data_IF_244243866720
#
_entry.id   IF_244243866720
#
_cell.length_a   1.000
_cell.length_b   1.000
_cell.length_c   1.000
_cell.angle_alpha   90.00
_cell.angle_beta   90.00
_cell.angle_gamma   90.00
#
_symmetry.space_group_name_H-M   'P 1'
#
loop_
_entity.id
_entity.type
_entity.pdbx_description
1 polymer ?
2 branched ?
3 branched ?
4 non-polymer ?
5 non-polymer ?
6 non-polymer ?
7 non-polymer ?
8 non-polymer ?
9 non-polymer ?
10 water ?
#
# COMPACT_ATOMS: atom_id res chain seq x y z
N UNK A 7 11.10 9.10 11.98
CA UNK A 7 10.26 9.38 10.76
C UNK A 7 9.25 10.48 11.04
N UNK A 8 9.49 11.70 10.54
CA UNK A 8 8.46 12.72 10.57
C UNK A 8 7.74 12.61 9.24
N UNK A 9 6.52 12.07 9.30
CA UNK A 9 5.64 12.13 8.16
C UNK A 9 5.34 13.62 7.96
N UNK A 10 4.97 13.92 6.76
CA UNK A 10 4.79 15.33 6.42
C UNK A 10 3.56 16.01 7.00
N UNK A 11 3.61 17.33 7.04
CA UNK A 11 2.52 18.11 7.66
C UNK A 11 1.24 18.12 6.86
N UNK A 12 1.28 17.72 5.62
CA UNK A 12 0.04 17.54 4.82
C UNK A 12 -0.53 16.18 4.88
N UNK A 13 0.08 15.27 5.62
CA UNK A 13 -0.42 13.91 5.77
C UNK A 13 -1.88 13.89 6.24
N UNK A 14 -2.71 13.12 5.52
CA UNK A 14 -4.15 13.06 5.82
C UNK A 14 -5.02 13.93 4.95
N UNK A 15 -4.41 14.90 4.29
CA UNK A 15 -5.12 15.74 3.33
C UNK A 15 -5.15 15.08 1.98
N UNK A 16 -6.16 15.43 1.21
CA UNK A 16 -6.30 14.98 -0.17
C UNK A 16 -6.49 16.22 -1.01
N UNK A 17 -5.64 16.39 -1.97
CA UNK A 17 -5.74 17.49 -2.98
C UNK A 17 -6.34 16.89 -4.26
N UNK A 18 -7.47 17.45 -4.63
CA UNK A 18 -8.14 17.04 -5.84
C UNK A 18 -7.88 18.08 -6.88
N UNK A 19 -7.27 17.66 -8.00
CA UNK A 19 -6.85 18.52 -9.03
C UNK A 19 -7.62 18.20 -10.30
N UNK A 20 -7.71 19.22 -11.17
CA UNK A 20 -8.37 19.10 -12.44
C UNK A 20 -7.49 19.47 -13.62
N UNK A 21 -6.23 19.83 -13.36
CA UNK A 21 -5.29 20.04 -14.43
C UNK A 21 -3.95 19.60 -13.93
N UNK A 22 -3.05 19.34 -14.91
CA UNK A 22 -1.62 19.00 -14.60
C UNK A 22 -0.99 20.09 -13.78
N UNK A 23 -0.23 19.72 -12.76
CA UNK A 23 0.61 20.65 -12.00
C UNK A 23 1.95 20.78 -12.69
N UNK A 24 2.29 22.03 -13.06
CA UNK A 24 3.55 22.35 -13.69
C UNK A 24 4.54 22.81 -12.70
N UNK A 25 5.69 22.19 -12.66
CA UNK A 25 6.79 22.63 -11.77
C UNK A 25 7.89 23.18 -12.63
N UNK A 26 8.20 24.46 -12.37
CA UNK A 26 9.08 25.19 -13.24
C UNK A 26 10.56 24.94 -12.98
N UNK A 27 11.43 25.22 -13.98
CA UNK A 27 12.86 25.04 -13.76
C UNK A 27 13.30 25.66 -12.44
N UNK A 28 14.12 24.95 -11.71
CA UNK A 28 14.73 25.44 -10.45
C UNK A 28 13.83 25.31 -9.23
N UNK A 29 12.55 24.96 -9.45
CA UNK A 29 11.59 24.85 -8.37
C UNK A 29 11.55 23.39 -7.86
N UNK A 30 11.13 23.29 -6.59
CA UNK A 30 10.87 22.00 -5.90
C UNK A 30 9.45 22.01 -5.35
N UNK A 31 8.62 21.13 -5.89
CA UNK A 31 7.26 20.95 -5.35
C UNK A 31 7.39 19.94 -4.28
N UNK A 32 7.10 20.36 -3.05
CA UNK A 32 7.14 19.49 -1.87
C UNK A 32 5.71 19.31 -1.37
N UNK A 33 5.16 18.10 -1.58
CA UNK A 33 3.87 17.90 -1.12
C UNK A 33 3.65 17.67 0.36
N UNK A 34 4.73 17.51 1.08
CA UNK A 34 4.63 17.32 2.50
C UNK A 34 3.72 16.17 2.89
N UNK A 35 3.62 15.15 2.06
CA UNK A 35 2.77 14.00 2.37
C UNK A 35 1.34 14.08 1.89
N UNK A 36 0.96 15.09 1.15
CA UNK A 36 -0.35 15.17 0.53
C UNK A 36 -0.59 13.98 -0.39
N UNK A 37 -1.83 13.56 -0.45
CA UNK A 37 -2.31 12.62 -1.47
C UNK A 37 -3.03 13.40 -2.53
N UNK A 38 -2.72 13.11 -3.79
CA UNK A 38 -3.30 13.79 -4.93
C UNK A 38 -4.25 12.85 -5.67
N UNK A 39 -5.46 13.33 -5.92
CA UNK A 39 -6.37 12.64 -6.78
C UNK A 39 -6.64 13.57 -7.98
N UNK A 40 -6.51 13.03 -9.17
CA UNK A 40 -6.76 13.78 -10.34
C UNK A 40 -8.13 13.47 -10.91
N UNK A 41 -8.85 14.55 -11.26
CA UNK A 41 -10.18 14.54 -11.92
C UNK A 41 -10.12 14.96 -13.38
N UNK A 42 -10.87 14.25 -14.21
CA UNK A 42 -10.98 14.65 -15.56
C UNK A 42 -9.72 14.57 -16.46
N UNK A 43 -8.73 13.83 -15.99
CA UNK A 43 -7.36 13.76 -16.55
C UNK A 43 -6.99 12.37 -17.03
N UNK A 44 -7.95 11.43 -16.94
CA UNK A 44 -7.75 10.04 -17.28
C UNK A 44 -8.26 9.09 -16.21
N UNK A 45 -8.43 7.85 -16.64
CA UNK A 45 -8.89 6.82 -15.71
C UNK A 45 -7.83 5.83 -15.26
N UNK A 46 -6.59 6.03 -15.64
CA UNK A 46 -5.53 5.12 -15.28
C UNK A 46 -5.49 3.84 -16.09
N UNK A 47 -6.28 3.75 -17.15
CA UNK A 47 -6.27 2.60 -18.04
C UNK A 47 -5.04 2.65 -18.97
N UNK A 48 -5.05 1.75 -19.98
CA UNK A 48 -4.00 1.83 -20.99
C UNK A 48 -4.36 2.73 -22.15
N UNK A 49 -5.33 3.63 -21.96
CA UNK A 49 -5.56 4.67 -22.95
C UNK A 49 -4.31 5.51 -23.06
N UNK A 50 -3.99 5.91 -24.28
CA UNK A 50 -2.80 6.69 -24.54
C UNK A 50 -2.97 8.20 -24.51
N UNK A 51 -4.17 8.63 -24.13
CA UNK A 51 -4.51 10.03 -24.26
C UNK A 51 -4.65 10.78 -22.97
N UNK A 52 -4.17 10.20 -21.89
CA UNK A 52 -4.39 10.77 -20.59
C UNK A 52 -3.40 11.89 -20.29
N UNK A 53 -3.73 12.75 -19.33
CA UNK A 53 -2.84 13.84 -18.98
C UNK A 53 -1.90 13.41 -17.85
N UNK A 54 -0.71 14.03 -17.83
CA UNK A 54 0.15 13.82 -16.66
C UNK A 54 -0.39 14.49 -15.40
N UNK A 55 -0.16 13.92 -14.25
CA UNK A 55 -0.46 14.56 -12.99
C UNK A 55 0.47 15.76 -12.75
N UNK A 56 1.75 15.55 -13.02
CA UNK A 56 2.79 16.56 -12.92
C UNK A 56 3.59 16.64 -14.21
N UNK A 57 3.96 17.88 -14.57
CA UNK A 57 4.95 18.19 -15.61
C UNK A 57 6.12 18.81 -14.91
N UNK A 58 7.29 18.18 -14.96
CA UNK A 58 8.52 18.71 -14.32
C UNK A 58 9.39 19.23 -15.46
N UNK A 59 9.56 20.57 -15.47
CA UNK A 59 10.48 21.24 -16.36
C UNK A 59 11.93 20.86 -16.14
N UNK A 60 12.76 21.12 -17.16
CA UNK A 60 14.16 20.86 -17.04
C UNK A 60 14.54 21.54 -15.76
N UNK A 61 15.16 20.79 -14.87
CA UNK A 61 15.65 21.31 -13.62
C UNK A 61 14.68 21.45 -12.50
N UNK A 62 13.45 20.96 -12.68
CA UNK A 62 12.46 20.93 -11.60
C UNK A 62 12.52 19.65 -10.79
N UNK A 63 12.16 19.73 -9.51
CA UNK A 63 12.12 18.56 -8.58
C UNK A 63 10.78 18.43 -8.00
N UNK A 64 10.50 17.19 -7.54
CA UNK A 64 9.23 16.86 -6.91
C UNK A 64 9.51 15.95 -5.71
N UNK A 65 8.86 16.19 -4.57
CA UNK A 65 9.05 15.27 -3.44
C UNK A 65 7.79 15.17 -2.62
N UNK A 66 7.70 14.02 -1.94
CA UNK A 66 6.76 13.84 -0.82
C UNK A 66 5.31 14.01 -1.22
N UNK A 67 4.90 13.30 -2.33
CA UNK A 67 3.50 13.22 -2.70
C UNK A 67 3.10 11.77 -2.96
N UNK A 68 1.89 11.48 -2.54
CA UNK A 68 1.23 10.22 -2.89
C UNK A 68 0.34 10.51 -4.07
N UNK A 69 0.40 9.70 -5.14
CA UNK A 69 -0.52 9.86 -6.23
C UNK A 69 -1.52 8.70 -6.14
N UNK A 70 -2.76 9.05 -5.78
CA UNK A 70 -3.81 8.11 -5.78
C UNK A 70 -4.31 7.67 -7.13
N UNK A 71 -5.07 6.60 -7.18
CA UNK A 71 -5.82 6.31 -8.37
C UNK A 71 -6.76 7.46 -8.65
N UNK A 72 -7.04 7.87 -9.89
CA UNK A 72 -6.44 7.33 -11.09
C UNK A 72 -5.09 7.93 -11.39
N UNK A 73 -4.14 7.06 -11.80
CA UNK A 73 -2.79 7.53 -12.05
C UNK A 73 -2.55 8.32 -13.29
N UNK A 74 -3.54 8.28 -14.19
CA UNK A 74 -3.52 9.08 -15.42
C UNK A 74 -2.19 8.77 -16.17
N UNK A 75 -1.53 9.82 -16.69
CA UNK A 75 -0.24 9.63 -17.29
C UNK A 75 0.92 10.04 -16.38
N UNK A 76 0.72 9.93 -15.09
CA UNK A 76 1.85 9.99 -14.16
C UNK A 76 2.64 11.29 -14.19
N UNK A 77 3.95 11.17 -14.20
CA UNK A 77 4.81 12.32 -14.06
C UNK A 77 5.69 12.45 -15.29
N UNK A 78 5.59 13.59 -15.98
CA UNK A 78 6.39 13.85 -17.20
C UNK A 78 7.58 14.65 -16.83
N UNK A 79 8.77 14.11 -17.08
CA UNK A 79 10.04 14.71 -16.75
C UNK A 79 10.77 15.19 -18.01
N UNK A 80 11.16 16.47 -17.99
CA UNK A 80 11.87 17.07 -19.12
C UNK A 80 13.40 17.16 -18.95
N UNK A 81 13.92 16.51 -17.95
CA UNK A 81 15.34 16.27 -17.77
C UNK A 81 15.87 17.06 -16.60
N UNK A 82 16.92 16.51 -15.99
CA UNK A 82 17.57 17.12 -14.82
C UNK A 82 16.58 17.30 -13.69
N UNK A 83 15.94 16.17 -13.29
CA UNK A 83 14.88 16.15 -12.31
C UNK A 83 15.22 15.16 -11.22
N UNK A 84 14.85 15.50 -10.01
CA UNK A 84 14.86 14.57 -8.84
C UNK A 84 13.44 14.42 -8.34
N UNK A 85 13.04 13.13 -8.27
CA UNK A 85 11.69 12.75 -7.86
C UNK A 85 11.87 11.91 -6.60
N UNK A 86 11.65 12.49 -5.41
CA UNK A 86 11.95 11.82 -4.16
C UNK A 86 10.70 11.55 -3.34
N UNK A 87 10.64 10.33 -2.76
CA UNK A 87 9.54 9.95 -1.90
C UNK A 87 8.23 10.20 -2.54
N UNK A 88 8.10 9.72 -3.78
CA UNK A 88 6.82 9.70 -4.45
C UNK A 88 6.26 8.28 -4.43
N UNK A 89 5.01 8.17 -4.01
CA UNK A 89 4.31 6.89 -3.92
C UNK A 89 3.21 6.89 -4.91
N UNK A 90 3.27 5.95 -5.86
CA UNK A 90 2.18 5.68 -6.81
C UNK A 90 1.36 4.54 -6.22
N UNK A 91 0.19 4.84 -5.66
CA UNK A 91 -0.68 3.81 -5.05
C UNK A 91 -1.27 2.93 -6.13
N UNK A 92 -1.44 3.41 -7.33
CA UNK A 92 -2.03 2.65 -8.44
C UNK A 92 -1.58 3.34 -9.73
N UNK A 93 -0.50 2.80 -10.29
CA UNK A 93 0.04 3.40 -11.50
C UNK A 93 -1.01 3.46 -12.55
N UNK A 94 -1.03 4.56 -13.31
CA UNK A 94 -1.93 4.70 -14.45
C UNK A 94 -1.39 4.09 -15.73
N UNK A 95 -1.40 4.85 -16.80
CA UNK A 95 -0.91 4.27 -18.07
C UNK A 95 0.60 3.94 -17.95
N UNK A 96 1.32 4.84 -17.36
CA UNK A 96 2.69 4.70 -16.83
C UNK A 96 2.85 5.63 -15.66
N UNK A 97 3.87 5.36 -14.87
CA UNK A 97 4.15 6.13 -13.64
C UNK A 97 4.91 7.43 -13.90
N UNK A 98 5.99 7.30 -14.67
CA UNK A 98 6.84 8.46 -14.97
C UNK A 98 7.46 8.22 -16.34
N UNK A 99 7.53 9.32 -17.10
CA UNK A 99 8.07 9.33 -18.45
C UNK A 99 9.17 10.35 -18.57
N UNK A 100 10.31 9.95 -19.12
CA UNK A 100 11.37 10.91 -19.48
C UNK A 100 11.14 11.33 -20.93
N UNK A 101 10.79 12.64 -21.04
CA UNK A 101 10.31 13.22 -22.30
C UNK A 101 11.41 13.98 -23.06
N UNK A 102 12.48 14.33 -22.37
CA UNK A 102 13.56 15.10 -22.99
C UNK A 102 14.88 14.78 -22.26
N UNK A 103 16.02 15.10 -22.89
CA UNK A 103 17.30 14.62 -22.35
C UNK A 103 17.75 15.26 -21.09
N UNK A 104 18.32 14.42 -20.25
CA UNK A 104 18.97 14.89 -19.05
C UNK A 104 19.10 13.73 -18.05
N UNK A 105 19.45 14.04 -16.85
CA UNK A 105 19.54 13.06 -15.78
C UNK A 105 18.22 13.09 -15.01
N UNK A 106 17.64 11.92 -14.75
CA UNK A 106 16.42 11.89 -13.96
C UNK A 106 16.62 10.81 -12.88
N UNK A 107 16.39 11.18 -11.62
CA UNK A 107 16.56 10.28 -10.49
C UNK A 107 15.27 10.16 -9.75
N UNK A 108 14.87 8.89 -9.51
CA UNK A 108 13.73 8.53 -8.66
C UNK A 108 14.33 7.92 -7.43
N UNK A 109 14.16 8.55 -6.25
CA UNK A 109 14.79 8.16 -5.03
C UNK A 109 13.75 7.98 -3.94
N UNK A 110 13.66 6.79 -3.36
CA UNK A 110 12.66 6.53 -2.38
C UNK A 110 11.30 6.31 -3.05
N UNK A 111 10.29 6.06 -2.21
CA UNK A 111 8.96 5.85 -2.70
C UNK A 111 8.72 4.45 -3.23
N UNK A 112 7.61 4.31 -3.90
CA UNK A 112 7.15 2.98 -4.39
C UNK A 112 6.16 3.14 -5.42
N UNK A 113 5.88 2.02 -6.13
CA UNK A 113 4.81 1.96 -7.13
C UNK A 113 4.13 0.61 -7.09
N UNK A 114 2.83 0.62 -7.32
CA UNK A 114 2.06 -0.63 -7.35
C UNK A 114 1.08 -0.62 -8.48
N UNK A 115 0.75 -1.81 -9.00
CA UNK A 115 -0.37 -2.02 -9.90
C UNK A 115 -0.19 -1.27 -11.24
N UNK A 116 0.93 -1.54 -11.87
CA UNK A 116 1.21 -1.01 -13.20
C UNK A 116 0.87 -2.09 -14.20
N UNK A 117 -0.18 -1.89 -14.98
CA UNK A 117 -0.60 -2.86 -15.98
C UNK A 117 0.47 -3.08 -17.01
N UNK A 118 1.24 -2.04 -17.30
CA UNK A 118 2.29 -2.10 -18.33
C UNK A 118 3.59 -1.59 -17.72
N UNK A 119 4.13 -0.51 -18.22
CA UNK A 119 5.38 -0.01 -17.64
C UNK A 119 5.19 0.93 -16.47
N UNK A 120 6.15 0.91 -15.55
CA UNK A 120 6.30 1.93 -14.52
C UNK A 120 6.98 3.17 -15.14
N UNK A 121 8.25 2.97 -15.54
CA UNK A 121 9.04 4.08 -16.08
C UNK A 121 9.25 3.91 -17.55
N UNK A 122 8.98 4.99 -18.31
CA UNK A 122 8.96 5.02 -19.76
C UNK A 122 9.99 6.03 -20.25
N UNK A 123 10.96 5.62 -21.02
CA UNK A 123 12.08 6.47 -21.43
C UNK A 123 11.97 6.78 -22.91
N UNK A 124 11.61 8.04 -23.22
CA UNK A 124 11.35 8.48 -24.56
C UNK A 124 12.40 9.41 -25.17
N UNK A 125 13.47 9.64 -24.44
CA UNK A 125 14.56 10.49 -24.92
C UNK A 125 15.84 9.94 -24.35
N UNK A 126 16.99 10.21 -24.97
CA UNK A 126 18.26 9.83 -24.36
C UNK A 126 18.40 10.42 -23.01
N UNK A 127 18.85 9.62 -22.03
CA UNK A 127 18.89 10.05 -20.66
C UNK A 127 19.74 9.15 -19.83
N UNK A 128 20.10 9.65 -18.66
CA UNK A 128 20.64 8.90 -17.52
C UNK A 128 19.52 8.75 -16.55
N UNK A 129 19.07 7.52 -16.26
CA UNK A 129 17.88 7.31 -15.45
C UNK A 129 18.23 6.43 -14.24
N UNK A 130 18.12 6.95 -13.04
CA UNK A 130 18.46 6.23 -11.86
C UNK A 130 17.27 6.03 -10.95
N UNK A 131 17.10 4.76 -10.51
CA UNK A 131 16.06 4.39 -9.58
C UNK A 131 16.78 3.88 -8.32
N UNK A 132 16.53 4.52 -7.19
CA UNK A 132 17.25 4.25 -5.97
C UNK A 132 16.31 4.09 -4.79
N UNK A 133 16.52 3.06 -3.95
CA UNK A 133 15.74 2.87 -2.74
C UNK A 133 14.28 2.85 -3.05
N UNK A 134 13.88 1.90 -3.92
CA UNK A 134 12.53 1.92 -4.52
C UNK A 134 11.96 0.50 -4.48
N UNK A 135 10.66 0.41 -4.21
CA UNK A 135 9.94 -0.86 -4.26
C UNK A 135 8.89 -0.74 -5.30
N UNK A 136 8.61 -1.85 -6.02
CA UNK A 136 7.46 -1.92 -6.92
C UNK A 136 6.87 -3.32 -6.88
N UNK A 137 5.53 -3.34 -6.91
CA UNK A 137 4.79 -4.62 -6.80
C UNK A 137 3.68 -4.63 -7.82
N UNK A 138 3.53 -5.78 -8.51
CA UNK A 138 2.45 -6.02 -9.46
C UNK A 138 2.55 -5.06 -10.63
N UNK A 139 3.56 -5.35 -11.45
CA UNK A 139 3.94 -4.47 -12.57
C UNK A 139 4.15 -5.30 -13.85
N UNK A 140 3.99 -4.68 -14.98
CA UNK A 140 4.40 -5.33 -16.23
C UNK A 140 5.89 -5.28 -16.47
N UNK A 141 6.41 -4.01 -16.47
CA UNK A 141 7.81 -3.77 -16.65
C UNK A 141 8.23 -2.64 -15.68
N UNK A 142 9.40 -2.68 -15.11
CA UNK A 142 9.87 -1.49 -14.33
C UNK A 142 10.31 -0.39 -15.29
N UNK A 143 11.11 -0.70 -16.28
CA UNK A 143 11.64 0.38 -17.19
C UNK A 143 11.49 -0.08 -18.62
N UNK A 144 10.85 0.78 -19.47
CA UNK A 144 10.75 0.55 -20.94
C UNK A 144 11.42 1.71 -21.68
N UNK A 145 12.49 1.47 -22.48
CA UNK A 145 12.84 2.48 -23.49
C UNK A 145 11.85 2.37 -24.62
N UNK A 146 11.38 3.52 -25.14
CA UNK A 146 10.38 3.52 -26.15
C UNK A 146 10.67 2.51 -27.26
N UNK A 147 9.69 1.72 -27.61
CA UNK A 147 9.88 0.67 -28.55
C UNK A 147 10.46 1.10 -29.87
N UNK A 148 11.39 0.28 -30.34
CA UNK A 148 12.02 0.42 -31.65
C UNK A 148 12.87 1.64 -31.77
N UNK A 149 13.23 2.30 -30.67
CA UNK A 149 14.17 3.39 -30.70
C UNK A 149 15.58 2.92 -30.36
N UNK A 150 16.55 3.65 -30.95
CA UNK A 150 17.94 3.24 -30.88
C UNK A 150 18.87 4.33 -30.32
N UNK A 151 18.28 5.38 -29.76
CA UNK A 151 19.09 6.28 -28.97
C UNK A 151 19.57 5.58 -27.70
N UNK A 152 20.50 6.25 -27.00
CA UNK A 152 21.12 5.66 -25.82
C UNK A 152 20.43 6.13 -24.55
N UNK A 153 20.06 5.14 -23.71
CA UNK A 153 19.80 5.39 -22.32
C UNK A 153 20.76 4.59 -21.48
N UNK A 154 21.08 5.14 -20.29
CA UNK A 154 21.80 4.40 -19.25
C UNK A 154 20.93 4.39 -18.04
N UNK A 155 20.54 3.18 -17.59
CA UNK A 155 19.66 2.99 -16.50
C UNK A 155 20.47 2.39 -15.32
N UNK A 156 20.26 2.96 -14.11
CA UNK A 156 20.82 2.43 -12.88
C UNK A 156 19.71 2.05 -11.97
N UNK A 157 19.75 0.79 -11.47
CA UNK A 157 18.83 0.29 -10.44
C UNK A 157 19.60 -0.04 -9.22
N UNK A 158 19.42 0.76 -8.15
CA UNK A 158 20.24 0.65 -6.95
C UNK A 158 19.36 0.54 -5.73
N UNK A 159 19.45 -0.57 -5.01
CA UNK A 159 18.61 -0.80 -3.85
C UNK A 159 17.15 -0.80 -4.26
N UNK A 160 16.81 -1.69 -5.21
CA UNK A 160 15.49 -1.79 -5.79
C UNK A 160 14.93 -3.22 -5.50
N UNK A 161 13.70 -3.25 -5.04
CA UNK A 161 13.02 -4.53 -4.72
C UNK A 161 11.78 -4.58 -5.53
N UNK A 162 11.59 -5.69 -6.29
CA UNK A 162 10.48 -5.86 -7.17
C UNK A 162 9.76 -7.18 -6.85
N UNK A 163 8.45 -7.12 -6.81
CA UNK A 163 7.67 -8.35 -6.60
C UNK A 163 6.56 -8.42 -7.59
N UNK A 164 6.51 -9.55 -8.38
CA UNK A 164 5.43 -9.87 -9.33
C UNK A 164 5.49 -9.02 -10.60
N UNK A 165 6.49 -9.40 -11.42
CA UNK A 165 6.84 -8.63 -12.63
C UNK A 165 6.40 -9.51 -13.81
N UNK A 166 5.39 -9.07 -14.51
CA UNK A 166 4.73 -9.98 -15.46
C UNK A 166 5.36 -10.02 -16.83
N UNK A 167 6.14 -9.04 -17.22
CA UNK A 167 6.92 -9.06 -18.46
C UNK A 167 8.39 -9.15 -18.22
N UNK A 168 8.98 -8.07 -17.70
CA UNK A 168 10.43 -8.10 -17.43
C UNK A 168 10.79 -6.90 -16.56
N UNK A 169 11.93 -6.93 -15.92
CA UNK A 169 12.38 -5.74 -15.21
C UNK A 169 12.59 -4.55 -16.15
N UNK A 170 13.32 -4.79 -17.22
CA UNK A 170 13.59 -3.67 -18.16
C UNK A 170 13.65 -4.20 -19.57
N UNK A 171 13.22 -3.32 -20.50
CA UNK A 171 13.14 -3.65 -21.93
C UNK A 171 13.66 -2.47 -22.74
N UNK A 172 14.54 -2.76 -23.70
CA UNK A 172 15.01 -1.78 -24.65
C UNK A 172 15.21 -2.50 -26.03
N UNK A 173 15.06 -1.74 -27.06
CA UNK A 173 15.35 -2.21 -28.43
C UNK A 173 16.59 -1.52 -28.98
N UNK A 174 17.44 -0.94 -28.08
CA UNK A 174 18.60 -0.17 -28.50
C UNK A 174 19.87 -0.88 -28.17
N UNK A 175 20.69 -1.34 -29.09
CA UNK A 175 21.99 -1.98 -28.76
C UNK A 175 22.93 -1.14 -27.97
N UNK A 176 22.86 0.18 -28.03
CA UNK A 176 23.81 1.07 -27.33
C UNK A 176 23.37 1.38 -25.93
N UNK A 177 22.13 1.09 -25.56
CA UNK A 177 21.67 1.37 -24.20
C UNK A 177 22.31 0.36 -23.23
N UNK A 178 22.29 0.80 -21.95
CA UNK A 178 22.89 -0.01 -20.89
C UNK A 178 22.02 0.02 -19.66
N UNK A 179 22.13 -1.09 -18.89
CA UNK A 179 21.54 -1.12 -17.57
C UNK A 179 22.55 -1.63 -16.63
N UNK A 180 22.66 -0.92 -15.49
CA UNK A 180 23.59 -1.23 -14.40
C UNK A 180 22.78 -1.42 -13.13
N UNK A 181 23.03 -2.48 -12.36
CA UNK A 181 22.30 -2.70 -11.11
C UNK A 181 23.21 -3.09 -9.97
N UNK A 182 22.70 -2.75 -8.80
CA UNK A 182 23.44 -2.89 -7.52
C UNK A 182 22.40 -3.08 -6.46
N UNK A 183 22.41 -4.24 -5.76
CA UNK A 183 21.38 -4.55 -4.74
C UNK A 183 20.01 -4.53 -5.34
N UNK A 184 19.81 -5.41 -6.33
CA UNK A 184 18.50 -5.61 -7.01
C UNK A 184 17.93 -6.96 -6.52
N UNK A 185 16.76 -6.85 -5.96
CA UNK A 185 16.11 -8.09 -5.50
C UNK A 185 14.87 -8.23 -6.29
N UNK A 186 14.58 -9.39 -6.86
CA UNK A 186 13.42 -9.60 -7.73
C UNK A 186 12.73 -10.92 -7.34
N UNK A 187 11.44 -10.85 -7.08
CA UNK A 187 10.68 -12.10 -6.85
C UNK A 187 9.63 -12.18 -7.91
N UNK A 188 9.39 -13.42 -8.37
CA UNK A 188 8.30 -13.80 -9.29
C UNK A 188 8.22 -12.88 -10.48
N UNK A 189 9.20 -13.10 -11.32
CA UNK A 189 9.37 -12.27 -12.47
C UNK A 189 9.56 -13.21 -13.61
N UNK A 190 8.95 -12.89 -14.75
CA UNK A 190 9.02 -13.79 -15.89
C UNK A 190 10.46 -13.89 -16.44
N UNK A 191 11.03 -12.74 -16.73
CA UNK A 191 12.42 -12.68 -17.31
C UNK A 191 13.02 -11.35 -16.82
N UNK A 192 14.32 -11.32 -16.59
CA UNK A 192 14.82 -10.07 -16.04
C UNK A 192 14.94 -8.97 -17.09
N UNK A 193 15.69 -9.20 -18.17
CA UNK A 193 16.06 -8.10 -19.08
C UNK A 193 15.81 -8.49 -20.54
N UNK A 194 15.06 -7.70 -21.21
CA UNK A 194 14.77 -7.89 -22.64
C UNK A 194 15.49 -6.78 -23.42
N UNK A 195 16.76 -7.03 -23.74
CA UNK A 195 17.61 -6.08 -24.50
C UNK A 195 18.13 -6.88 -25.70
N UNK A 196 18.65 -6.21 -26.73
CA UNK A 196 19.24 -6.96 -27.88
C UNK A 196 20.26 -7.99 -27.44
N UNK A 197 21.16 -7.66 -26.54
CA UNK A 197 22.09 -8.58 -26.00
C UNK A 197 22.18 -8.45 -24.47
N UNK A 198 22.39 -9.60 -23.81
CA UNK A 198 22.51 -9.61 -22.39
C UNK A 198 23.76 -8.92 -21.87
N UNK A 199 24.77 -8.77 -22.73
CA UNK A 199 25.96 -8.04 -22.35
C UNK A 199 25.79 -6.57 -22.22
N UNK A 200 24.59 -6.05 -22.48
CA UNK A 200 24.27 -4.66 -22.19
C UNK A 200 23.90 -4.41 -20.73
N UNK A 201 23.81 -5.50 -19.98
CA UNK A 201 23.45 -5.49 -18.55
C UNK A 201 24.69 -5.75 -17.74
N UNK A 202 24.83 -4.91 -16.66
CA UNK A 202 26.00 -5.01 -15.83
C UNK A 202 25.61 -4.84 -14.38
N UNK A 203 26.40 -5.47 -13.52
CA UNK A 203 26.35 -5.16 -12.07
C UNK A 203 27.39 -4.14 -11.72
N UNK A 204 27.23 -3.52 -10.58
CA UNK A 204 28.28 -2.69 -9.97
C UNK A 204 28.19 -2.72 -8.48
N UNK B 10 -27.74 -13.89 18.52
CA UNK B 10 -28.65 -12.91 19.20
C UNK B 10 -30.05 -12.75 18.54
N UNK B 11 -30.81 -11.76 19.01
CA UNK B 11 -32.20 -11.59 18.62
C UNK B 11 -32.34 -11.22 17.13
N UNK B 12 -31.25 -10.67 16.53
CA UNK B 12 -31.27 -10.25 15.14
C UNK B 12 -30.64 -11.22 14.16
N UNK B 13 -30.27 -12.40 14.68
CA UNK B 13 -29.71 -13.41 13.83
C UNK B 13 -30.75 -13.78 12.74
N UNK B 14 -30.30 -13.87 11.49
CA UNK B 14 -31.16 -14.12 10.37
C UNK B 14 -31.51 -12.82 9.66
N UNK B 15 -31.31 -11.65 10.27
CA UNK B 15 -31.59 -10.39 9.56
C UNK B 15 -30.36 -9.89 8.86
N UNK B 16 -30.58 -9.07 7.83
CA UNK B 16 -29.52 -8.43 7.10
C UNK B 16 -29.84 -6.98 6.98
N UNK B 17 -28.88 -6.10 7.32
CA UNK B 17 -29.00 -4.69 7.05
C UNK B 17 -28.15 -4.33 5.90
N UNK B 18 -28.80 -3.80 4.87
CA UNK B 18 -28.14 -3.30 3.67
C UNK B 18 -27.98 -1.83 3.82
N UNK B 19 -26.73 -1.36 3.70
CA UNK B 19 -26.39 0.02 3.92
C UNK B 19 -25.80 0.59 2.65
N UNK B 20 -25.88 1.91 2.47
CA UNK B 20 -25.25 2.60 1.38
C UNK B 20 -24.30 3.75 1.85
N UNK B 21 -24.08 3.92 3.14
CA UNK B 21 -23.04 4.75 3.64
C UNK B 21 -22.57 4.19 4.96
N UNK B 22 -21.39 4.68 5.36
CA UNK B 22 -20.79 4.25 6.60
C UNK B 22 -21.75 4.44 7.78
N UNK B 23 -21.81 3.43 8.67
CA UNK B 23 -22.55 3.56 9.93
C UNK B 23 -21.63 4.29 10.92
N UNK B 24 -22.09 5.43 11.40
CA UNK B 24 -21.32 6.19 12.33
C UNK B 24 -21.81 5.90 13.75
N UNK B 25 -20.92 5.39 14.59
CA UNK B 25 -21.24 5.14 15.96
C UNK B 25 -20.64 6.29 16.74
N UNK B 26 -21.50 7.10 17.38
CA UNK B 26 -21.04 8.28 18.03
C UNK B 26 -20.34 8.04 19.34
N UNK B 27 -19.51 9.03 19.73
CA UNK B 27 -18.74 8.90 20.94
C UNK B 27 -19.70 8.53 22.02
N UNK B 28 -19.35 7.52 22.77
CA UNK B 28 -20.16 7.09 23.90
C UNK B 28 -21.13 5.96 23.60
N UNK B 29 -21.47 5.76 22.33
CA UNK B 29 -22.51 4.81 21.98
C UNK B 29 -21.91 3.42 21.80
N UNK B 30 -22.65 2.41 22.18
CA UNK B 30 -22.40 1.04 21.80
C UNK B 30 -23.42 0.63 20.74
N UNK B 31 -22.97 0.22 19.57
CA UNK B 31 -23.80 -0.37 18.54
C UNK B 31 -23.83 -1.88 18.79
N UNK B 32 -24.97 -2.43 19.16
CA UNK B 32 -25.11 -3.86 19.36
C UNK B 32 -25.98 -4.36 18.24
N UNK B 33 -25.38 -5.10 17.33
CA UNK B 33 -26.14 -5.65 16.22
C UNK B 33 -26.97 -6.86 16.56
N UNK B 34 -26.79 -7.49 17.73
CA UNK B 34 -27.51 -8.70 18.14
C UNK B 34 -27.53 -9.74 17.07
N UNK B 35 -26.40 -9.86 16.33
CA UNK B 35 -26.21 -10.91 15.37
C UNK B 35 -26.62 -10.54 13.96
N UNK B 36 -27.02 -9.32 13.72
CA UNK B 36 -27.31 -8.86 12.36
C UNK B 36 -26.10 -9.01 11.44
N UNK B 37 -26.36 -9.28 10.15
CA UNK B 37 -25.34 -9.23 9.11
C UNK B 37 -25.45 -7.88 8.36
N UNK B 38 -24.32 -7.27 8.09
CA UNK B 38 -24.25 -6.00 7.36
C UNK B 38 -23.77 -6.29 5.96
N UNK B 39 -24.48 -5.79 4.95
CA UNK B 39 -24.00 -5.80 3.57
C UNK B 39 -23.99 -4.42 2.90
N UNK B 40 -22.81 -3.90 2.66
CA UNK B 40 -22.59 -2.58 2.10
C UNK B 40 -22.68 -2.53 0.59
N UNK B 41 -23.38 -1.52 0.06
CA UNK B 41 -23.53 -1.27 -1.32
C UNK B 41 -23.00 0.13 -1.67
N UNK B 42 -22.25 0.24 -2.76
CA UNK B 42 -21.76 1.47 -3.28
C UNK B 42 -20.62 2.02 -2.48
N UNK B 43 -19.99 1.17 -1.63
CA UNK B 43 -18.97 1.62 -0.69
C UNK B 43 -17.58 1.01 -0.90
N UNK B 44 -17.48 0.22 -1.93
CA UNK B 44 -16.29 -0.55 -2.26
C UNK B 44 -16.56 -2.00 -2.63
N UNK B 45 -15.54 -2.65 -3.17
CA UNK B 45 -15.62 -3.98 -3.59
C UNK B 45 -14.80 -4.97 -2.74
N UNK B 46 -14.17 -4.50 -1.70
CA UNK B 46 -13.29 -5.33 -0.91
C UNK B 46 -11.95 -5.67 -1.54
N UNK B 47 -11.60 -5.00 -2.63
CA UNK B 47 -10.29 -5.19 -3.26
C UNK B 47 -9.25 -4.48 -2.48
N UNK B 48 -8.03 -4.44 -3.05
CA UNK B 48 -6.95 -3.66 -2.42
C UNK B 48 -6.95 -2.19 -2.89
N UNK B 49 -8.05 -1.69 -3.48
CA UNK B 49 -8.16 -0.26 -3.71
C UNK B 49 -8.08 0.50 -2.37
N UNK B 50 -7.37 1.61 -2.38
CA UNK B 50 -7.19 2.42 -1.21
C UNK B 50 -8.26 3.48 -1.03
N UNK B 51 -9.33 3.40 -1.87
CA UNK B 51 -10.33 4.49 -1.87
C UNK B 51 -11.73 4.05 -1.51
N UNK B 52 -11.81 3.03 -0.64
CA UNK B 52 -13.11 2.47 -0.22
C UNK B 52 -13.55 3.08 1.06
N UNK B 53 -14.85 3.05 1.36
CA UNK B 53 -15.38 3.57 2.59
C UNK B 53 -15.37 2.52 3.68
N UNK B 54 -15.24 2.97 4.93
CA UNK B 54 -15.41 2.03 6.04
C UNK B 54 -16.90 1.66 6.21
N UNK B 55 -17.14 0.43 6.66
CA UNK B 55 -18.47 -0.04 7.00
C UNK B 55 -18.97 0.69 8.26
N UNK B 56 -18.10 0.81 9.26
CA UNK B 56 -18.40 1.48 10.48
C UNK B 56 -17.28 2.46 10.76
N UNK B 57 -17.65 3.61 11.33
CA UNK B 57 -16.76 4.57 12.02
C UNK B 57 -17.11 4.60 13.49
N UNK B 58 -16.16 4.22 14.33
CA UNK B 58 -16.35 4.30 15.78
C UNK B 58 -15.62 5.52 16.26
N UNK B 59 -16.38 6.58 16.64
CA UNK B 59 -15.79 7.74 17.24
C UNK B 59 -15.10 7.40 18.56
N UNK B 60 -14.31 8.31 19.14
CA UNK B 60 -13.61 8.04 20.39
C UNK B 60 -14.62 7.63 21.44
N UNK B 61 -14.36 6.49 22.06
CA UNK B 61 -15.23 6.02 23.09
C UNK B 61 -16.33 5.09 22.70
N UNK B 62 -16.57 4.98 21.41
CA UNK B 62 -17.64 4.13 20.91
C UNK B 62 -17.27 2.66 20.87
N UNK B 63 -18.26 1.82 20.95
CA UNK B 63 -18.10 0.40 20.86
C UNK B 63 -18.98 -0.26 19.82
N UNK B 64 -18.62 -1.42 19.40
CA UNK B 64 -19.36 -2.23 18.45
C UNK B 64 -19.42 -3.63 18.90
N UNK B 65 -20.56 -4.28 18.85
CA UNK B 65 -20.65 -5.67 19.20
C UNK B 65 -21.66 -6.44 18.36
N UNK B 66 -21.37 -7.72 18.20
CA UNK B 66 -22.34 -8.66 17.72
C UNK B 66 -22.89 -8.36 16.29
N UNK B 67 -21.97 -8.12 15.38
CA UNK B 67 -22.30 -7.99 13.96
C UNK B 67 -21.44 -8.88 13.11
N UNK B 68 -22.06 -9.32 12.02
CA UNK B 68 -21.39 -10.05 10.95
C UNK B 68 -21.20 -9.10 9.81
N UNK B 69 -19.98 -8.98 9.30
CA UNK B 69 -19.72 -8.11 8.17
C UNK B 69 -19.57 -8.97 6.96
N UNK B 70 -20.58 -8.92 6.13
CA UNK B 70 -20.56 -9.69 4.89
C UNK B 70 -19.65 -9.03 3.86
N UNK B 71 -19.29 -9.81 2.87
CA UNK B 71 -18.68 -9.27 1.63
C UNK B 71 -19.63 -8.28 0.99
N UNK B 72 -19.17 -7.14 0.45
CA UNK B 72 -17.79 -6.72 0.41
C UNK B 72 -17.35 -6.02 1.69
N UNK B 73 -16.12 -6.32 2.10
CA UNK B 73 -15.65 -5.76 3.36
C UNK B 73 -15.25 -4.33 3.30
N UNK B 74 -15.14 -3.72 2.11
CA UNK B 74 -14.84 -2.32 1.90
C UNK B 74 -13.62 -1.95 2.74
N UNK B 75 -13.61 -0.82 3.46
CA UNK B 75 -12.50 -0.47 4.34
C UNK B 75 -12.81 -0.78 5.80
N UNK B 76 -13.66 -1.74 6.07
CA UNK B 76 -13.74 -2.28 7.39
C UNK B 76 -14.21 -1.30 8.42
N UNK B 77 -13.64 -1.42 9.62
CA UNK B 77 -14.06 -0.64 10.74
C UNK B 77 -12.99 0.37 11.11
N UNK B 78 -13.23 1.67 10.91
CA UNK B 78 -12.32 2.68 11.47
C UNK B 78 -12.60 3.03 12.91
N UNK B 79 -11.54 2.97 13.71
CA UNK B 79 -11.58 3.25 15.14
C UNK B 79 -10.76 4.48 15.51
N UNK B 80 -11.44 5.42 16.17
CA UNK B 80 -10.81 6.65 16.55
C UNK B 80 -10.25 6.66 18.00
N UNK B 81 -10.28 5.54 18.65
CA UNK B 81 -9.65 5.34 19.93
C UNK B 81 -10.61 5.09 21.05
N UNK B 82 -10.16 4.33 22.06
CA UNK B 82 -10.94 3.98 23.23
C UNK B 82 -12.20 3.27 22.81
N UNK B 83 -12.01 2.21 22.02
CA UNK B 83 -13.11 1.42 21.43
C UNK B 83 -12.94 -0.05 21.84
N UNK B 84 -14.10 -0.70 22.01
CA UNK B 84 -14.17 -2.16 22.17
C UNK B 84 -15.00 -2.70 21.02
N UNK B 85 -14.45 -3.67 20.30
CA UNK B 85 -15.06 -4.30 19.13
C UNK B 85 -15.21 -5.80 19.52
N UNK B 86 -16.41 -6.19 19.96
CA UNK B 86 -16.64 -7.52 20.50
C UNK B 86 -17.51 -8.38 19.59
N UNK B 87 -17.18 -9.68 19.50
CA UNK B 87 -17.96 -10.61 18.67
C UNK B 87 -18.32 -9.95 17.39
N UNK B 88 -17.28 -9.52 16.66
CA UNK B 88 -17.45 -9.13 15.25
C UNK B 88 -16.83 -10.19 14.35
N UNK B 89 -17.60 -10.61 13.33
CA UNK B 89 -17.19 -11.60 12.38
C UNK B 89 -17.02 -10.94 11.02
N UNK B 90 -15.80 -10.96 10.50
CA UNK B 90 -15.58 -10.52 9.11
C UNK B 90 -15.61 -11.78 8.24
N UNK B 91 -16.68 -11.98 7.49
CA UNK B 91 -16.83 -13.12 6.62
C UNK B 91 -15.82 -13.09 5.49
N UNK B 92 -15.43 -11.86 5.07
CA UNK B 92 -14.50 -11.69 3.94
C UNK B 92 -13.91 -10.30 4.09
N UNK B 93 -12.70 -10.24 4.69
CA UNK B 93 -12.07 -8.98 4.92
C UNK B 93 -11.90 -8.23 3.57
N UNK B 94 -12.12 -6.90 3.61
CA UNK B 94 -11.92 -6.08 2.44
C UNK B 94 -10.48 -5.60 2.37
N UNK B 95 -10.30 -4.28 2.15
CA UNK B 95 -8.96 -3.80 2.02
C UNK B 95 -8.14 -4.10 3.31
N UNK B 96 -8.73 -3.77 4.44
CA UNK B 96 -8.33 -4.16 5.75
C UNK B 96 -9.62 -4.34 6.55
N UNK B 97 -9.48 -5.03 7.70
CA UNK B 97 -10.60 -5.32 8.58
C UNK B 97 -10.95 -4.20 9.51
N UNK B 98 -9.92 -3.69 10.17
CA UNK B 98 -10.09 -2.61 11.13
C UNK B 98 -8.83 -1.79 11.18
N UNK B 99 -9.00 -0.48 11.26
CA UNK B 99 -7.95 0.49 11.29
C UNK B 99 -8.04 1.37 12.52
N UNK B 100 -6.93 1.53 13.22
CA UNK B 100 -6.82 2.51 14.33
C UNK B 100 -6.37 3.82 13.68
N UNK B 101 -7.26 4.80 13.65
CA UNK B 101 -7.08 6.08 12.99
C UNK B 101 -6.61 7.17 13.91
N UNK B 102 -6.75 7.03 15.20
CA UNK B 102 -6.39 8.10 16.13
C UNK B 102 -6.02 7.37 17.45
N UNK B 103 -5.50 8.17 18.36
CA UNK B 103 -4.87 7.64 19.58
C UNK B 103 -5.90 7.10 20.56
N UNK B 104 -5.50 6.09 21.27
CA UNK B 104 -6.29 5.50 22.35
C UNK B 104 -6.03 3.98 22.48
N UNK B 105 -6.88 3.35 23.27
CA UNK B 105 -6.87 1.90 23.45
C UNK B 105 -7.94 1.34 22.54
N UNK B 106 -7.64 0.30 21.79
CA UNK B 106 -8.62 -0.38 20.96
C UNK B 106 -8.49 -1.87 21.28
N UNK B 107 -9.62 -2.47 21.59
CA UNK B 107 -9.69 -3.91 21.88
C UNK B 107 -10.62 -4.62 20.91
N UNK B 108 -10.15 -5.71 20.37
CA UNK B 108 -10.97 -6.63 19.52
C UNK B 108 -11.05 -7.88 20.40
N UNK B 109 -12.28 -8.23 20.80
CA UNK B 109 -12.59 -9.32 21.75
C UNK B 109 -13.51 -10.28 21.03
N UNK B 110 -13.18 -11.56 20.91
CA UNK B 110 -14.08 -12.51 20.26
C UNK B 110 -14.13 -12.26 18.76
N UNK B 111 -14.95 -13.06 18.08
CA UNK B 111 -15.11 -13.00 16.66
C UNK B 111 -13.98 -13.63 15.85
N UNK B 112 -13.97 -13.25 14.58
CA UNK B 112 -13.05 -13.90 13.66
C UNK B 112 -12.95 -13.10 12.36
N UNK B 113 -11.95 -13.44 11.60
CA UNK B 113 -11.80 -12.81 10.24
C UNK B 113 -11.24 -13.84 9.31
N UNK B 114 -11.64 -13.69 8.03
CA UNK B 114 -11.32 -14.68 7.00
C UNK B 114 -10.97 -13.90 5.69
N UNK B 115 -10.00 -14.42 4.92
CA UNK B 115 -9.82 -13.95 3.54
C UNK B 115 -9.38 -12.54 3.45
N UNK B 116 -8.29 -12.20 4.16
CA UNK B 116 -7.64 -10.89 4.09
C UNK B 116 -6.46 -10.95 3.13
N UNK B 117 -6.59 -10.26 1.98
CA UNK B 117 -5.52 -10.30 1.00
C UNK B 117 -4.27 -9.64 1.53
N UNK B 118 -4.39 -8.70 2.44
CA UNK B 118 -3.27 -7.95 2.99
C UNK B 118 -3.40 -7.96 4.48
N UNK B 119 -3.54 -6.82 5.16
CA UNK B 119 -3.62 -6.79 6.61
C UNK B 119 -5.05 -6.97 7.11
N UNK B 120 -5.16 -7.62 8.26
CA UNK B 120 -6.39 -7.60 9.04
C UNK B 120 -6.48 -6.28 9.77
N UNK B 121 -5.58 -6.04 10.72
CA UNK B 121 -5.56 -4.87 11.58
C UNK B 121 -4.44 -3.91 11.18
N UNK B 122 -4.82 -2.64 10.99
CA UNK B 122 -3.93 -1.59 10.45
C UNK B 122 -3.84 -0.49 11.49
N UNK B 123 -2.64 -0.20 11.97
CA UNK B 123 -2.46 0.76 13.07
C UNK B 123 -1.76 2.05 12.57
N UNK B 124 -2.57 3.11 12.45
CA UNK B 124 -2.08 4.38 11.85
C UNK B 124 -1.88 5.47 12.85
N UNK B 125 -1.99 5.24 14.13
CA UNK B 125 -1.73 6.26 15.15
C UNK B 125 -1.23 5.51 16.36
N UNK B 126 -0.51 6.22 17.25
CA UNK B 126 -0.07 5.60 18.52
C UNK B 126 -1.24 5.07 19.30
N UNK B 127 -1.12 3.85 19.77
CA UNK B 127 -2.17 3.19 20.44
C UNK B 127 -1.71 1.99 21.22
N UNK B 128 -2.62 1.56 22.11
CA UNK B 128 -2.55 0.21 22.69
C UNK B 128 -3.61 -0.59 21.95
N UNK B 129 -3.23 -1.71 21.35
CA UNK B 129 -4.12 -2.51 20.50
C UNK B 129 -4.11 -3.94 21.02
N UNK B 130 -5.22 -4.42 21.54
CA UNK B 130 -5.31 -5.78 22.07
C UNK B 130 -6.32 -6.61 21.31
N UNK B 131 -5.86 -7.78 20.87
CA UNK B 131 -6.70 -8.82 20.16
C UNK B 131 -6.80 -10.00 21.11
N UNK B 132 -8.03 -10.36 21.45
CA UNK B 132 -8.26 -11.37 22.49
C UNK B 132 -9.32 -12.32 22.02
N UNK B 133 -9.04 -13.62 22.19
CA UNK B 133 -10.02 -14.65 21.89
C UNK B 133 -10.54 -14.58 20.43
N UNK B 134 -9.58 -14.67 19.51
CA UNK B 134 -9.85 -14.30 18.09
C UNK B 134 -9.21 -15.35 17.25
N UNK B 135 -9.90 -15.65 16.12
CA UNK B 135 -9.39 -16.56 15.12
C UNK B 135 -9.32 -15.82 13.75
N UNK B 136 -8.30 -16.15 12.97
CA UNK B 136 -8.28 -15.65 11.56
C UNK B 136 -7.66 -16.68 10.71
N UNK B 137 -8.19 -16.77 9.46
CA UNK B 137 -7.79 -17.77 8.50
C UNK B 137 -7.62 -17.14 7.14
N UNK B 138 -6.52 -17.47 6.47
CA UNK B 138 -6.24 -16.97 5.09
C UNK B 138 -6.02 -15.49 5.04
N UNK B 139 -4.89 -15.04 5.63
CA UNK B 139 -4.61 -13.63 5.80
C UNK B 139 -3.19 -13.32 5.32
N UNK B 140 -2.94 -12.04 4.97
CA UNK B 140 -1.58 -11.61 4.71
C UNK B 140 -0.79 -11.35 5.98
N UNK B 141 -1.33 -10.45 6.76
CA UNK B 141 -0.75 -10.09 8.05
C UNK B 141 -1.92 -9.90 9.05
N UNK B 142 -1.68 -10.28 10.33
CA UNK B 142 -2.69 -9.98 11.30
C UNK B 142 -2.66 -8.52 11.72
N UNK B 143 -1.45 -7.98 11.98
CA UNK B 143 -1.23 -6.58 12.44
C UNK B 143 -0.12 -5.90 11.59
N UNK B 144 -0.42 -4.73 11.01
CA UNK B 144 0.63 -3.85 10.39
C UNK B 144 0.59 -2.46 11.08
N UNK B 145 1.66 -1.99 11.80
CA UNK B 145 1.81 -0.56 11.99
C UNK B 145 2.08 0.05 10.64
N UNK B 146 1.48 1.23 10.38
CA UNK B 146 1.65 1.90 9.11
C UNK B 146 3.16 1.96 8.72
N UNK B 147 3.45 1.61 7.50
CA UNK B 147 4.81 1.55 7.05
C UNK B 147 5.59 2.79 7.21
N UNK B 148 6.84 2.60 7.65
CA UNK B 148 7.82 3.63 7.85
C UNK B 148 7.63 4.52 9.05
N UNK B 149 6.51 4.41 9.75
CA UNK B 149 6.25 5.23 10.87
C UNK B 149 7.03 4.71 12.08
N UNK B 150 7.40 5.69 12.93
CA UNK B 150 8.24 5.42 14.10
C UNK B 150 7.64 5.79 15.43
N UNK B 151 6.35 6.14 15.46
CA UNK B 151 5.66 6.29 16.72
C UNK B 151 5.51 4.94 17.38
N UNK B 152 5.09 4.94 18.64
CA UNK B 152 4.97 3.71 19.43
C UNK B 152 3.58 3.20 19.43
N UNK B 153 3.42 1.90 19.07
CA UNK B 153 2.21 1.14 19.44
C UNK B 153 2.61 0.03 20.34
N UNK B 154 1.67 -0.41 21.15
CA UNK B 154 1.82 -1.60 22.03
C UNK B 154 0.69 -2.55 21.59
N UNK B 155 1.06 -3.73 21.13
CA UNK B 155 0.10 -4.73 20.67
C UNK B 155 0.13 -5.90 21.67
N UNK B 156 -1.07 -6.35 22.04
CA UNK B 156 -1.24 -7.56 22.82
C UNK B 156 -2.05 -8.58 21.98
N UNK B 157 -1.51 -9.78 21.84
CA UNK B 157 -2.24 -10.89 21.17
C UNK B 157 -2.43 -11.96 22.24
N UNK B 158 -3.68 -12.18 22.61
CA UNK B 158 -4.01 -13.05 23.77
C UNK B 158 -5.08 -14.04 23.32
N UNK B 159 -4.78 -15.32 23.39
CA UNK B 159 -5.72 -16.35 22.93
C UNK B 159 -6.16 -16.14 21.45
N UNK B 160 -5.15 -16.09 20.62
CA UNK B 160 -5.32 -15.89 19.15
C UNK B 160 -4.82 -17.05 18.43
N UNK B 161 -5.63 -17.55 17.45
CA UNK B 161 -5.27 -18.69 16.64
C UNK B 161 -5.37 -18.29 15.13
N UNK B 162 -4.29 -18.53 14.44
CA UNK B 162 -4.19 -18.08 13.01
C UNK B 162 -3.88 -19.26 12.16
N UNK B 163 -4.46 -19.27 10.93
CA UNK B 163 -4.30 -20.39 10.00
C UNK B 163 -4.06 -19.80 8.65
N UNK B 164 -2.88 -20.05 8.09
CA UNK B 164 -2.54 -19.67 6.71
C UNK B 164 -2.18 -18.18 6.55
N UNK B 165 -1.03 -17.81 7.09
CA UNK B 165 -0.57 -16.43 7.19
C UNK B 165 0.51 -16.27 6.12
N UNK B 166 0.21 -15.44 5.10
CA UNK B 166 1.04 -15.39 3.90
C UNK B 166 2.23 -14.49 3.98
N UNK B 167 2.17 -13.47 4.83
CA UNK B 167 3.31 -12.53 5.02
C UNK B 167 3.93 -12.68 6.42
N UNK B 168 3.21 -12.29 7.46
CA UNK B 168 3.74 -12.45 8.85
C UNK B 168 2.57 -12.21 9.77
N UNK B 169 2.74 -12.59 11.05
CA UNK B 169 1.75 -12.25 12.01
C UNK B 169 1.67 -10.74 12.21
N UNK B 170 2.78 -10.09 12.51
CA UNK B 170 2.76 -8.67 12.78
C UNK B 170 4.02 -8.02 12.28
N UNK B 171 3.85 -6.78 11.80
CA UNK B 171 4.91 -5.98 11.22
C UNK B 171 4.86 -4.59 11.81
N UNK B 172 6.06 -4.06 12.05
CA UNK B 172 6.23 -2.62 12.38
C UNK B 172 7.62 -2.20 11.95
N UNK B 173 7.75 -0.95 11.51
CA UNK B 173 9.04 -0.38 11.22
C UNK B 173 9.51 0.51 12.35
N UNK B 174 8.78 0.58 13.47
CA UNK B 174 9.16 1.42 14.56
C UNK B 174 10.06 0.66 15.51
N UNK B 175 11.17 1.28 15.96
CA UNK B 175 12.09 0.61 16.84
C UNK B 175 11.62 0.73 18.30
N UNK B 176 10.52 1.43 18.57
CA UNK B 176 9.97 1.58 19.93
C UNK B 176 8.66 0.86 20.17
N UNK B 177 8.00 0.39 19.12
CA UNK B 177 6.78 -0.39 19.30
C UNK B 177 7.05 -1.73 19.98
N UNK B 178 5.98 -2.25 20.65
CA UNK B 178 6.02 -3.51 21.46
C UNK B 178 4.97 -4.49 21.00
N UNK B 179 5.31 -5.76 20.97
CA UNK B 179 4.27 -6.81 20.80
C UNK B 179 4.42 -7.80 21.94
N UNK B 180 3.32 -8.03 22.62
CA UNK B 180 3.23 -8.96 23.74
C UNK B 180 2.23 -10.06 23.37
N UNK B 181 2.59 -11.31 23.59
CA UNK B 181 1.67 -12.42 23.24
C UNK B 181 1.58 -13.44 24.34
N UNK B 182 0.39 -14.02 24.40
CA UNK B 182 0.04 -15.03 25.37
C UNK B 182 -0.97 -15.99 24.70
N UNK B 183 -0.59 -17.23 24.47
CA UNK B 183 -1.43 -18.20 23.74
C UNK B 183 -1.77 -17.70 22.32
N UNK B 184 -0.70 -17.62 21.56
CA UNK B 184 -0.77 -17.26 20.13
C UNK B 184 -0.35 -18.52 19.43
N UNK B 185 -1.30 -19.11 18.62
CA UNK B 185 -1.07 -20.40 17.93
C UNK B 185 -1.17 -20.10 16.44
N UNK B 186 -0.12 -20.46 15.74
CA UNK B 186 -0.02 -20.04 14.28
C UNK B 186 0.29 -21.25 13.47
N UNK B 187 -0.60 -21.52 12.48
CA UNK B 187 -0.44 -22.61 11.60
C UNK B 187 -0.18 -22.10 10.17
N UNK B 188 0.79 -22.71 9.53
CA UNK B 188 1.14 -22.37 8.10
C UNK B 188 1.57 -20.94 7.96
N UNK B 189 2.68 -20.60 8.52
CA UNK B 189 3.27 -19.25 8.52
C UNK B 189 4.83 -19.38 8.50
N UNK B 190 5.50 -18.71 7.58
CA UNK B 190 6.96 -18.84 7.54
C UNK B 190 7.62 -17.89 8.49
N UNK B 191 7.14 -16.65 8.68
CA UNK B 191 7.82 -15.68 9.54
C UNK B 191 6.80 -15.01 10.44
N UNK B 192 6.99 -15.13 11.71
CA UNK B 192 6.08 -14.61 12.70
C UNK B 192 6.06 -13.10 12.78
N UNK B 193 7.19 -12.51 13.10
CA UNK B 193 7.26 -11.09 13.41
C UNK B 193 8.29 -10.39 12.54
N UNK B 194 7.94 -9.23 12.05
CA UNK B 194 8.84 -8.38 11.29
C UNK B 194 8.91 -7.03 12.00
N UNK B 195 9.73 -6.94 13.01
CA UNK B 195 10.00 -5.75 13.79
C UNK B 195 11.48 -5.47 13.63
N UNK B 196 11.92 -4.24 13.94
CA UNK B 196 13.33 -3.89 13.83
C UNK B 196 14.23 -4.77 14.71
N UNK B 197 13.76 -5.16 15.88
CA UNK B 197 14.53 -6.04 16.80
C UNK B 197 13.59 -7.03 17.45
N UNK B 198 14.11 -8.24 17.64
CA UNK B 198 13.36 -9.25 18.32
C UNK B 198 13.14 -8.91 19.81
N UNK B 199 13.93 -7.98 20.30
CA UNK B 199 13.79 -7.51 21.65
C UNK B 199 12.47 -6.77 21.88
N UNK B 200 11.79 -6.41 20.81
CA UNK B 200 10.50 -5.73 20.90
C UNK B 200 9.34 -6.70 21.05
N UNK B 201 9.62 -7.99 21.03
CA UNK B 201 8.59 -9.03 21.07
C UNK B 201 8.74 -9.72 22.44
N UNK B 202 7.64 -9.85 23.15
CA UNK B 202 7.63 -10.31 24.53
C UNK B 202 6.52 -11.35 24.75
N UNK B 203 6.77 -12.21 25.69
CA UNK B 203 5.79 -13.12 26.15
C UNK B 203 5.19 -12.66 27.45
N UNK B 204 4.00 -13.15 27.74
CA UNK B 204 3.43 -12.96 29.07
C UNK B 204 2.43 -14.10 29.38
#
# INVERSE_FOLDING_TARGET
>A
MAHHHHHHVGTNTGGVLVITDTIIVKSGQTYDGKGIKIIAQGMGDGSQSQNQKPIFKLEKGANLKNVIIGAPGCDGIHCYGDNVVENVVWEDVGEDALTVKSEGVVEVIGGSAKEAADAVFQLNAPCTFKVKNFTATNIGKLVRQNGNTTFKVVIYLEDVTLNNVKSCVAKSDSPVSELWYHNLNVNNCKTLFEFPSQSQIHQY
>B
MAHHHHHHVGTNTGGVLVITDTIIVKSGQTYDGKGIKIIAQGMGDGSQSQNQKPIFKLEKGANLKNVIIGAPGCDGIHCYGDNVVENVVWEDVGEDALTVKSEGVVEVIGGSAKEAADAVFQLNAPCTFKVKNFTATNIGKLVRQNGNTTFKVVIYLEDVTLNNVKSCVAKSDSPVSELWYHNLNVNNCKTLFEFPSQSQIHQY
#
